data_IF_386076537168
#
_entry.id   IF_386076537168
#
_cell.length_a   1.000
_cell.length_b   1.000
_cell.length_c   1.000
_cell.angle_alpha   90.00
_cell.angle_beta   90.00
_cell.angle_gamma   90.00
#
_symmetry.space_group_name_H-M   'P 1'
#
loop_
_entity.id
_entity.type
_entity.pdbx_description
1 polymer ?
#
# COMPACT_ATOMS: atom_id res chain seq x y z
N UNK A 1 14.75 17.85 3.66
CA UNK A 1 15.47 18.70 2.40
C UNK A 1 14.31 19.79 2.36
N UNK A 2 14.53 20.76 2.30
CA UNK A 2 14.10 22.21 2.40
C UNK A 2 13.87 23.21 0.71
N UNK A 3 13.19 24.08 0.81
CA UNK A 3 12.90 25.03 -0.15
C UNK A 3 11.79 24.48 -1.46
N UNK A 4 11.29 23.82 -1.51
CA UNK A 4 10.23 23.36 -2.45
C UNK A 4 8.85 23.81 -1.60
N UNK A 5 8.51 24.33 -2.96
CA UNK A 5 7.66 25.46 -2.10
C UNK A 5 6.05 24.58 -1.93
N UNK A 6 5.73 23.51 -2.23
CA UNK A 6 5.02 22.78 -1.50
C UNK A 6 5.10 22.08 -0.19
N UNK A 7 6.53 22.26 0.48
CA UNK A 7 7.33 22.23 2.28
C UNK A 7 8.23 21.19 1.97
N UNK A 8 8.42 20.99 3.49
CA UNK A 8 9.53 20.33 3.44
C UNK A 8 9.82 19.12 3.38
N UNK A 9 10.28 18.16 2.33
CA UNK A 9 10.63 16.58 2.35
C UNK A 9 11.24 16.04 3.04
N UNK A 10 10.99 14.19 3.74
CA UNK A 10 11.98 13.47 4.75
C UNK A 10 12.51 13.31 3.90
N UNK A 11 13.76 12.53 4.49
CA UNK A 11 14.22 11.60 4.31
C UNK A 11 14.60 10.86 5.77
N UNK A 12 14.10 9.53 5.88
CA UNK A 12 13.36 8.35 7.01
C UNK A 12 14.54 7.28 6.53
N UNK A 13 15.28 6.96 7.80
CA UNK A 13 15.98 5.75 7.69
C UNK A 13 14.94 4.54 8.07
N UNK A 14 14.87 3.34 7.08
CA UNK A 14 13.85 2.43 8.15
C UNK A 14 14.53 1.48 8.88
N UNK A 15 13.84 2.03 10.50
CA UNK A 15 14.75 1.86 11.53
C UNK A 15 13.87 0.45 11.88
N UNK A 16 12.44 0.15 11.58
CA UNK A 16 12.30 -1.09 11.54
C UNK A 16 12.68 -2.31 11.05
N UNK A 17 13.39 -2.21 9.79
CA UNK A 17 14.59 -3.08 9.52
C UNK A 17 15.52 -3.07 10.45
N UNK A 18 16.14 -2.22 10.96
CA UNK A 18 17.35 -2.61 11.98
C UNK A 18 16.37 -2.85 13.23
N UNK A 19 15.81 -2.62 13.56
CA UNK A 19 15.04 -3.45 14.47
C UNK A 19 14.70 -4.71 14.50
N UNK A 20 14.36 -5.32 13.32
CA UNK A 20 14.36 -7.26 13.15
C UNK A 20 15.20 -7.55 12.85
N UNK A 21 16.37 -6.80 12.17
CA UNK A 21 17.91 -7.41 12.49
C UNK A 21 17.98 -7.81 13.98
N UNK A 22 17.92 -6.72 14.49
CA UNK A 22 18.72 -6.60 16.06
C UNK A 22 17.57 -7.45 17.06
N UNK A 23 16.41 -8.05 16.63
CA UNK A 23 15.74 -9.20 16.97
C UNK A 23 16.53 -10.61 16.87
N UNK A 24 16.63 -10.82 15.71
CA UNK A 24 17.46 -11.91 15.90
C UNK A 24 18.83 -11.92 16.30
N UNK A 25 19.38 -11.39 17.28
CA UNK A 25 20.54 -11.25 17.99
C UNK A 25 19.96 -11.59 19.52
N UNK A 26 21.31 -11.86 20.21
CA UNK A 26 20.13 -12.25 20.99
C UNK A 26 19.72 -11.07 22.47
N UNK A 27 18.95 -11.38 23.48
CA UNK A 27 18.48 -10.01 23.48
C UNK A 27 19.40 -9.81 25.39
N UNK A 28 19.58 -8.29 25.58
CA UNK A 28 19.97 -7.56 26.73
C UNK A 28 19.65 -6.43 26.42
N UNK A 29 19.50 -5.30 27.70
CA UNK A 29 19.56 -3.75 27.37
C UNK A 29 20.48 -3.14 26.97
N UNK A 30 21.27 -3.70 26.42
CA UNK A 30 22.16 -3.08 25.05
C UNK A 30 21.66 -2.31 23.59
N UNK A 31 20.44 -2.20 23.76
CA UNK A 31 19.80 -1.60 22.67
C UNK A 31 20.42 -0.35 21.74
N UNK A 32 20.80 0.41 22.56
CA UNK A 32 21.81 1.23 22.11
C UNK A 32 23.52 1.24 21.98
N UNK A 33 23.56 -0.09 23.21
CA UNK A 33 25.07 -0.16 22.61
C UNK A 33 24.99 -0.99 21.19
N UNK A 34 24.47 -2.39 21.56
CA UNK A 34 24.04 -3.09 19.85
C UNK A 34 23.61 -2.54 19.14
N UNK A 35 23.08 -1.30 18.68
CA UNK A 35 22.78 -0.40 17.64
C UNK A 35 24.16 0.12 17.19
N UNK A 36 24.65 0.96 18.35
CA UNK A 36 26.30 1.22 17.96
C UNK A 36 27.03 0.15 17.28
N UNK A 37 27.55 -1.31 17.97
CA UNK A 37 28.12 -2.04 17.80
C UNK A 37 27.70 -3.42 16.85
N UNK A 38 26.47 -3.16 16.60
CA UNK A 38 26.26 -3.60 15.44
C UNK A 38 26.24 -2.96 14.05
N UNK A 39 26.38 -1.47 13.80
CA UNK A 39 27.00 -0.48 13.29
C UNK A 39 28.41 -0.88 13.07
N UNK A 40 29.02 -0.55 14.03
CA UNK A 40 30.52 -0.85 14.55
C UNK A 40 31.13 -2.60 14.00
N UNK A 41 30.20 -3.37 14.11
CA UNK A 41 30.35 -4.73 13.61
C UNK A 41 30.21 -4.69 12.47
N UNK A 42 28.97 -4.60 11.67
CA UNK A 42 28.59 -4.65 10.46
C UNK A 42 30.04 -3.50 9.55
N UNK A 43 30.21 -3.02 10.35
CA UNK A 43 31.45 -2.15 9.70
C UNK A 43 33.08 -2.77 9.70
N UNK A 44 33.13 -3.55 10.31
CA UNK A 44 33.78 -4.44 10.66
C UNK A 44 34.32 -5.87 9.92
N UNK A 45 33.14 -6.27 9.57
CA UNK A 45 32.51 -7.47 8.63
C UNK A 45 32.64 -7.25 7.35
N UNK A 46 32.86 -5.80 6.74
CA UNK A 46 33.15 -5.58 5.66
C UNK A 46 31.88 -5.42 4.40
N UNK A 47 30.75 -5.96 5.58
CA UNK A 47 29.37 -6.12 4.45
C UNK A 47 28.64 -4.78 4.73
N UNK A 48 28.54 -4.57 2.98
CA UNK A 48 28.15 -3.11 3.01
C UNK A 48 26.76 -3.28 3.04
N UNK A 49 26.03 -2.67 4.63
CA UNK A 49 24.85 -2.86 4.95
C UNK A 49 24.03 -2.03 3.88
N UNK A 50 22.85 -1.99 3.74
CA UNK A 50 22.36 -0.83 2.58
C UNK A 50 21.34 -0.55 3.68
N UNK A 51 21.08 0.00 4.68
CA UNK A 51 20.32 0.85 5.50
C UNK A 51 19.05 1.37 4.49
N UNK A 52 17.91 1.14 4.51
CA UNK A 52 16.91 1.39 3.26
C UNK A 52 16.88 3.04 3.99
N UNK A 53 16.57 4.02 2.80
CA UNK A 53 16.12 5.35 2.76
C UNK A 53 15.21 5.54 2.14
N UNK A 54 13.95 5.85 2.86
CA UNK A 54 12.63 6.53 2.28
C UNK A 54 12.59 7.88 2.56
N UNK A 55 11.96 8.06 0.95
CA UNK A 55 12.12 9.51 0.75
C UNK A 55 10.28 9.97 0.44
N UNK A 56 9.93 10.54 1.63
CA UNK A 56 8.81 11.29 1.60
C UNK A 56 8.85 12.72 1.14
N UNK A 57 7.82 13.24 0.65
CA UNK A 57 6.87 13.98 0.05
C UNK A 57 6.23 14.82 0.97
N UNK A 58 6.65 16.14 0.77
CA UNK A 58 5.03 16.99 1.31
C UNK A 58 3.48 16.43 0.31
N UNK A 59 2.70 16.82 0.60
CA UNK A 59 1.53 17.14 0.29
C UNK A 59 1.97 16.94 -1.28
N UNK A 60 1.50 17.36 -2.72
CA UNK A 60 1.82 17.22 -3.81
C UNK A 60 0.53 17.71 -4.60
N UNK A 61 -0.04 18.50 -5.69
CA UNK A 61 -0.90 18.48 -6.02
C UNK A 61 -0.55 17.66 -7.40
N UNK A 62 -1.48 16.65 -8.01
CA UNK A 62 -1.36 15.54 -8.98
C UNK A 62 -0.20 15.93 -10.46
N UNK A 63 -0.49 17.51 -10.45
CA UNK A 63 0.66 18.49 -11.27
C UNK A 63 2.01 18.10 -11.33
N UNK A 64 2.14 17.48 -10.07
CA UNK A 64 3.44 17.30 -9.88
C UNK A 64 4.37 16.40 -9.76
N UNK A 65 3.19 14.85 -10.08
CA UNK A 65 3.84 13.50 -10.33
C UNK A 65 5.11 13.61 -11.26
N UNK A 66 4.85 14.22 -12.49
CA UNK A 66 6.16 14.44 -13.29
C UNK A 66 7.36 14.32 -12.25
N UNK A 67 7.47 15.85 -12.07
CA UNK A 67 8.52 15.91 -10.84
C UNK A 67 9.33 14.77 -10.05
N UNK A 68 8.17 14.48 -9.38
CA UNK A 68 8.46 12.96 -9.11
C UNK A 68 9.12 11.73 -10.05
N UNK A 69 8.73 11.53 -11.13
CA UNK A 69 9.07 10.59 -11.82
C UNK A 69 10.39 11.67 -12.33
N UNK A 70 10.56 12.56 -12.26
CA UNK A 70 12.13 12.43 -12.73
C UNK A 70 12.93 12.70 -12.07
N UNK A 71 12.85 12.63 -10.26
CA UNK A 71 13.88 12.18 -9.31
C UNK A 71 14.09 10.86 -9.37
N UNK A 72 13.59 9.87 -10.04
CA UNK A 72 13.99 8.24 -10.09
C UNK A 72 15.34 8.72 -10.97
N UNK A 73 15.53 8.36 -12.26
CA UNK A 73 16.50 8.28 -12.37
C UNK A 73 18.07 8.80 -12.01
N UNK A 74 17.93 10.59 -10.95
CA UNK A 74 18.79 10.83 -10.58
C UNK A 74 18.95 10.05 -9.20
N UNK A 75 18.18 9.61 -8.57
CA UNK A 75 18.24 8.35 -7.61
C UNK A 75 18.95 7.47 -7.89
N UNK A 76 18.49 6.97 -9.39
CA UNK A 76 19.51 5.16 -9.71
C UNK A 76 20.70 6.05 -10.14
N UNK A 77 21.32 6.79 -10.62
CA UNK A 77 22.56 7.15 -10.64
C UNK A 77 23.04 7.60 -9.64
N UNK A 78 22.75 8.33 -8.81
CA UNK A 78 23.09 8.67 -7.09
C UNK A 78 23.72 6.67 -6.49
N UNK A 79 23.09 6.01 -7.47
CA UNK A 79 23.18 4.54 -6.60
C UNK A 79 22.05 3.62 -6.01
N UNK A 80 20.89 4.18 -6.01
CA UNK A 80 19.62 3.91 -5.58
C UNK A 80 19.34 2.47 -5.92
N UNK A 81 19.20 1.74 -4.90
CA UNK A 81 18.75 -0.05 -5.08
C UNK A 81 16.84 -0.25 -4.98
N UNK A 82 16.71 -0.80 -6.08
CA UNK A 82 15.30 -0.93 -6.02
C UNK A 82 14.91 -2.60 -4.50
N UNK A 83 13.78 -2.97 -4.38
CA UNK A 83 13.50 -4.27 -3.41
C UNK A 83 13.77 -5.37 -4.03
N UNK A 84 13.70 -5.66 -5.69
CA UNK A 84 14.30 -6.81 -6.40
C UNK A 84 16.02 -7.18 -6.00
N UNK A 85 16.89 -5.93 -5.39
CA UNK A 85 18.30 -6.29 -5.46
C UNK A 85 18.64 -7.09 -4.02
N UNK A 86 17.75 -7.61 -3.20
CA UNK A 86 18.27 -8.78 -2.17
C UNK A 86 16.64 -9.17 -1.46
N UNK A 87 16.93 -10.57 -1.03
CA UNK A 87 16.06 -10.98 -0.48
C UNK A 87 15.44 -10.58 0.60
N UNK A 88 16.32 -9.27 1.31
CA UNK A 88 15.57 -8.90 2.73
C UNK A 88 15.05 -7.54 2.78
N UNK A 89 14.83 -7.05 1.03
CA UNK A 89 14.44 -5.78 0.90
C UNK A 89 13.22 -5.76 0.97
N UNK A 90 12.06 -4.84 2.08
CA UNK A 90 10.79 -5.53 2.02
C UNK A 90 10.71 -3.92 1.63
N UNK A 91 11.11 -3.10 0.99
CA UNK A 91 11.01 -1.71 0.26
C UNK A 91 9.82 -1.61 -0.23
N UNK A 92 9.05 -0.51 -0.38
CA UNK A 92 7.70 -0.73 -1.47
C UNK A 92 8.06 0.81 -1.78
N UNK A 93 7.22 1.55 -3.06
CA UNK A 93 6.20 2.73 -3.02
C UNK A 93 5.00 2.80 -2.51
N UNK A 94 4.87 3.77 -2.06
CA UNK A 94 3.58 4.00 -1.13
C UNK A 94 3.36 5.90 -1.62
N UNK A 95 1.76 5.04 -1.93
CA UNK A 95 0.97 6.50 -2.04
C UNK A 95 -0.01 6.64 -1.48
N UNK A 96 -0.17 8.07 -0.74
CA UNK A 96 -1.04 8.53 -0.05
C UNK A 96 -2.53 9.43 -1.10
N UNK A 97 -3.08 8.34 -1.41
CA UNK A 97 -3.86 9.20 -3.02
C UNK A 97 -4.55 9.94 -1.92
N UNK A 98 -5.51 11.41 -2.35
CA UNK A 98 -6.52 12.18 -1.50
C UNK A 98 -7.66 11.57 -2.28
N UNK A 99 -9.14 11.67 -1.26
CA UNK A 99 -10.05 10.96 -1.98
C UNK A 99 -10.92 12.49 -2.66
N UNK A 100 -11.42 11.85 -3.94
CA UNK A 100 -12.47 13.40 -4.11
C UNK A 100 -13.26 13.76 -3.33
N UNK A 101 -14.24 13.10 -2.48
CA UNK A 101 -14.86 13.39 -1.62
C UNK A 101 -14.77 12.37 -0.29
N UNK A 102 -15.29 12.99 0.89
CA UNK A 102 -14.83 12.00 2.31
C UNK A 102 -16.10 11.60 2.72
N UNK A 103 -17.25 11.29 2.18
CA UNK A 103 -18.71 10.22 2.16
C UNK A 103 -18.22 9.29 2.32
N UNK A 104 -19.22 8.36 2.66
CA UNK A 104 -19.16 6.90 2.39
C UNK A 104 -19.61 6.24 2.21
N UNK A 105 -19.76 6.90 0.85
CA UNK A 105 -20.37 6.59 -0.45
C UNK A 105 -18.93 6.45 -1.39
N UNK A 106 -18.31 7.50 -1.39
CA UNK A 106 -16.65 7.87 -2.26
C UNK A 106 -16.11 6.62 -1.61
N UNK A 107 -15.89 7.12 0.05
CA UNK A 107 -14.97 5.84 0.27
C UNK A 107 -15.23 4.38 0.19
N UNK A 108 -16.35 3.78 0.51
CA UNK A 108 -16.72 2.33 0.14
C UNK A 108 -16.77 2.41 -1.20
N UNK A 109 -16.95 2.92 -2.33
CA UNK A 109 -16.59 2.75 -3.57
C UNK A 109 -15.45 2.70 -4.10
N UNK A 110 -14.31 3.24 -3.12
CA UNK A 110 -12.73 3.01 -3.55
C UNK A 110 -12.08 1.57 -2.96
N UNK A 111 -13.08 1.50 -1.72
CA UNK A 111 -13.09 0.26 -1.01
C UNK A 111 -13.17 -0.93 -1.65
N UNK A 112 -14.19 -1.00 -2.67
CA UNK A 112 -14.63 -1.84 -3.38
C UNK A 112 -14.41 -2.56 -4.88
N UNK A 113 -14.02 -0.91 -5.31
CA UNK A 113 -12.92 -0.76 -6.46
C UNK A 113 -11.87 -1.72 -6.28
N UNK A 114 -11.17 -1.27 -4.90
CA UNK A 114 -9.64 -2.04 -4.80
C UNK A 114 -9.89 -3.41 -4.53
N UNK A 115 -10.80 -3.73 -3.82
CA UNK A 115 -11.09 -5.28 -3.24
C UNK A 115 -11.41 -6.19 -4.76
N UNK A 116 -12.48 -5.44 -5.55
CA UNK A 116 -12.27 -6.29 -6.89
C UNK A 116 -11.43 -6.69 -7.92
N UNK A 117 -10.17 -5.28 -7.87
CA UNK A 117 -9.04 -4.92 -8.81
C UNK A 117 -7.54 -5.73 -8.20
N UNK A 118 -7.88 -5.80 -6.49
CA UNK A 118 -6.91 -6.54 -5.90
C UNK A 118 -6.12 -7.67 -6.41
N UNK A 119 -6.14 -9.00 -6.80
CA UNK A 119 -5.93 -9.88 -7.60
C UNK A 119 -4.78 -9.50 -9.18
N UNK A 120 -5.81 -8.35 -9.87
CA UNK A 120 -5.18 -7.55 -10.95
C UNK A 120 -3.87 -7.26 -10.52
N UNK A 121 -4.11 -5.93 -9.34
CA UNK A 121 -3.26 -4.76 -9.16
C UNK A 121 -1.58 -5.56 -8.68
N UNK A 122 -1.63 -6.75 -7.66
CA UNK A 122 -1.62 -7.96 -6.86
C UNK A 122 -0.03 -8.64 -8.47
N UNK A 123 -0.89 -9.20 -9.43
CA UNK A 123 -0.46 -9.77 -10.74
C UNK A 123 0.50 -8.43 -11.37
N UNK A 124 0.19 -7.36 -11.35
CA UNK A 124 0.69 -6.35 -12.26
C UNK A 124 1.60 -5.64 -11.79
N UNK A 125 1.80 -5.76 -10.13
CA UNK A 125 2.76 -5.13 -9.11
C UNK A 125 4.02 -6.02 -9.62
N UNK A 126 3.23 -7.76 -9.77
CA UNK A 126 4.04 -8.77 -9.56
C UNK A 126 4.90 -8.60 -8.09
N UNK A 127 4.41 -8.55 -7.51
CA UNK A 127 4.77 -8.56 -5.87
C UNK A 127 5.57 -9.97 -5.71
N UNK A 128 6.75 -9.36 -5.20
CA UNK A 128 7.62 -10.51 -4.91
C UNK A 128 7.74 -11.44 -4.10
N UNK A 129 8.04 -12.47 -4.54
CA UNK A 129 7.37 -13.93 -3.47
C UNK A 129 7.79 -14.08 -1.67
N UNK A 130 9.01 -13.27 -1.84
CA UNK A 130 9.36 -12.76 -0.65
C UNK A 130 8.26 -11.73 0.19
N UNK A 131 7.65 -10.67 0.02
CA UNK A 131 6.77 -9.77 -0.08
C UNK A 131 5.52 -10.57 0.53
N UNK A 132 5.40 -11.07 -0.40
CA UNK A 132 4.30 -12.72 0.06
C UNK A 132 4.11 -13.80 1.39
N UNK A 133 6.01 -14.05 1.03
CA UNK A 133 6.08 -14.49 2.67
C UNK A 133 6.51 -14.20 3.84
N UNK A 134 6.43 -12.70 3.61
CA UNK A 134 7.15 -11.88 5.20
C UNK A 134 5.39 -11.23 5.21
N UNK A 135 4.60 -10.98 4.81
CA UNK A 135 3.31 -10.70 4.96
C UNK A 135 2.96 -9.51 5.74
N UNK A 136 4.23 -8.38 4.37
CA UNK A 136 3.90 -7.23 4.70
C UNK A 136 3.30 -6.49 3.72
N UNK A 137 2.31 -5.87 3.83
CA UNK A 137 1.24 -5.39 3.26
C UNK A 137 0.14 -6.30 2.75
N UNK A 138 -0.42 -7.23 4.28
CA UNK A 138 -1.45 -8.24 4.36
C UNK A 138 -2.86 -8.00 3.34
N UNK A 139 -2.83 -9.40 3.18
CA UNK A 139 -4.40 -9.26 2.40
C UNK A 139 -5.36 -9.37 3.35
N UNK A 140 -6.48 -8.87 2.41
CA UNK A 140 -7.96 -8.91 3.71
C UNK A 140 -8.80 -9.97 4.01
N UNK A 141 -9.38 -10.05 4.86
CA UNK A 141 -9.94 -11.51 4.88
C UNK A 141 -10.68 -12.01 4.30
N UNK A 142 -11.01 -12.94 3.20
CA UNK A 142 -12.33 -13.10 2.49
C UNK A 142 -13.86 -12.60 3.17
N UNK A 143 -13.62 -12.94 4.10
CA UNK A 143 -15.35 -12.50 5.21
C UNK A 143 -15.53 -11.03 4.80
N UNK A 144 -14.30 -10.31 5.35
CA UNK A 144 -14.26 -9.09 5.18
C UNK A 144 -14.61 -8.38 3.77
N UNK A 145 -13.81 -9.39 2.97
CA UNK A 145 -13.77 -8.91 1.50
C UNK A 145 -15.51 -9.28 0.87
N UNK A 146 -16.15 -10.35 1.15
CA UNK A 146 -17.31 -10.82 0.87
C UNK A 146 -18.53 -9.80 1.16
N UNK A 147 -18.13 -9.09 2.38
CA UNK A 147 -18.95 -8.05 3.10
C UNK A 147 -19.29 -6.84 2.48
N UNK A 148 -17.85 -6.27 1.93
CA UNK A 148 -17.82 -5.22 1.51
C UNK A 148 -18.23 -4.99 -0.20
N UNK A 149 -17.94 -6.45 -1.33
CA UNK A 149 -18.19 -6.10 -2.42
C UNK A 149 -19.29 -6.69 -2.46
N UNK A 150 -20.50 -6.84 -1.20
CA UNK A 150 -21.93 -7.05 -1.85
C UNK A 150 -22.24 -6.05 -2.41
N UNK A 151 -22.64 -6.09 -3.60
CA UNK A 151 -24.18 -4.88 -4.65
C UNK A 151 -24.74 -4.28 -2.95
N UNK A 152 -25.69 -4.48 -2.21
CA UNK A 152 -26.22 -3.34 -1.10
C UNK A 152 -25.28 -3.24 0.03
N UNK A 153 -23.78 -3.64 0.14
CA UNK A 153 -23.21 -2.91 1.13
C UNK A 153 -22.98 -1.72 0.98
N UNK A 154 -23.47 -0.66 1.21
CA UNK A 154 -23.39 1.10 1.28
C UNK A 154 -24.03 1.65 2.54
N UNK A 155 -22.89 1.21 3.46
CA UNK A 155 -23.31 1.57 5.12
C UNK A 155 -23.45 3.39 5.03
N UNK A 156 -23.47 3.25 6.58
CA UNK A 156 -23.23 4.96 6.88
C UNK A 156 -21.46 5.17 7.29
N UNK A 157 -20.97 6.42 7.75
CA UNK A 157 -19.45 6.44 7.84
C UNK A 157 -19.59 5.39 9.28
N UNK A 158 -20.17 5.74 10.15
CA UNK A 158 -19.95 5.09 11.86
C UNK A 158 -19.63 3.30 11.02
N UNK A 159 -20.69 2.76 10.18
CA UNK A 159 -20.88 1.45 10.04
C UNK A 159 -19.31 1.01 9.60
N UNK A 160 -19.22 1.93 8.20
CA UNK A 160 -17.71 1.70 7.76
C UNK A 160 -17.09 1.58 8.08
N UNK A 161 -16.43 2.46 9.10
CA UNK A 161 -15.39 2.12 9.87
C UNK A 161 -15.65 0.86 11.14
N UNK A 162 -16.45 1.06 11.54
CA UNK A 162 -16.37 -0.20 13.27
C UNK A 162 -16.47 -1.24 12.44
N UNK A 163 -16.41 -1.74 10.69
CA UNK A 163 -16.58 -3.00 9.75
C UNK A 163 -15.28 -3.05 9.90
N UNK A 164 -14.97 -1.98 9.38
CA UNK A 164 -13.24 -2.10 8.79
C UNK A 164 -12.10 -2.42 10.53
N UNK A 165 -12.35 -1.40 11.19
CA UNK A 165 -11.85 -1.89 12.62
C UNK A 165 -12.17 -3.12 13.37
N UNK A 166 -13.02 -3.98 13.04
CA UNK A 166 -13.29 -4.97 13.23
C UNK A 166 -12.73 -6.09 12.83
N UNK A 167 -12.12 -6.14 11.79
CA UNK A 167 -11.27 -6.85 11.02
C UNK A 167 -9.91 -6.57 10.53
N UNK A 168 -9.54 -5.30 10.62
CA UNK A 168 -7.96 -4.83 10.13
C UNK A 168 -7.91 -3.42 10.72
N UNK A 169 -7.89 -4.11 12.61
CA UNK A 169 -7.14 -2.83 13.29
C UNK A 169 -5.45 -2.76 13.11
N UNK A 170 -4.83 -2.61 11.71
CA UNK A 170 -3.50 -2.77 11.86
C UNK A 170 -3.22 -1.99 10.47
N UNK A 171 -2.30 -1.37 10.79
CA UNK A 171 -1.48 -0.73 9.07
C UNK A 171 -0.95 -1.27 8.27
N UNK A 172 -0.94 -2.68 8.71
CA UNK A 172 -0.30 -3.48 7.55
C UNK A 172 -1.47 -4.16 6.69
N UNK A 173 -2.08 -3.40 5.95
CA UNK A 173 -2.55 -3.81 4.65
C UNK A 173 -2.22 -3.39 3.27
N UNK A 174 -2.50 -3.98 2.80
CA UNK A 174 -2.13 -3.43 0.75
C UNK A 174 -3.17 -1.76 0.76
N UNK A 175 -3.92 -1.57 1.32
CA UNK A 175 -4.50 -0.30 1.16
C UNK A 175 -5.18 -0.30 3.24
N UNK A 176 -4.33 0.35 3.42
CA UNK A 176 -4.36 1.09 4.89
C UNK A 176 -5.28 2.76 4.87
N UNK A 177 -6.49 1.61 5.88
CA UNK A 177 -7.34 3.46 5.85
C UNK A 177 -7.77 3.88 7.24
N UNK A 178 -6.59 3.55 8.15
CA UNK A 178 -6.87 3.71 9.42
C UNK A 178 -6.35 5.49 9.17
N UNK A 179 -5.69 5.77 8.36
CA UNK A 179 -5.09 7.81 8.65
C UNK A 179 -6.69 8.49 8.17
N UNK A 180 -6.99 7.72 7.27
CA UNK A 180 -8.11 8.23 6.86
C UNK A 180 -9.38 8.38 7.60
N UNK A 181 -9.65 6.79 8.26
CA UNK A 181 -10.37 6.64 9.42
C UNK A 181 -10.56 7.57 10.99
N UNK A 182 -9.12 7.43 10.75
CA UNK A 182 -8.71 8.73 11.99
C UNK A 182 -8.68 10.10 11.41
N UNK A 183 -9.04 10.52 10.93
CA UNK A 183 -9.44 12.05 10.35
C UNK A 183 -10.64 12.33 10.58
N UNK A 184 -11.72 11.38 9.76
CA UNK A 184 -12.90 11.27 10.04
C UNK A 184 -13.51 11.03 11.46
N UNK A 185 -13.13 9.95 12.25
CA UNK A 185 -13.54 9.85 13.46
C UNK A 185 -12.80 9.25 14.56
N UNK A 186 -12.22 10.34 14.75
CA UNK A 186 -10.58 9.92 15.95
C UNK A 186 -11.23 9.11 17.28
N UNK A 187 -12.43 9.40 17.56
CA UNK A 187 -12.54 8.86 18.92
C UNK A 187 -12.91 7.16 18.97
N UNK A 188 -13.47 7.12 17.85
CA UNK A 188 -13.57 5.50 17.46
C UNK A 188 -12.70 4.82 16.93
N UNK A 189 -11.74 5.37 16.30
CA UNK A 189 -10.28 4.71 15.63
C UNK A 189 -9.48 4.27 17.14
N UNK A 190 -9.58 5.38 17.92
CA UNK A 190 -8.49 5.32 19.18
C UNK A 190 -9.14 4.53 20.10
N UNK A 191 -10.49 4.13 20.27
CA UNK A 191 -11.11 2.96 20.94
C UNK A 191 -10.39 1.76 20.16
N UNK A 192 -10.19 1.74 19.53
CA UNK A 192 -9.64 0.17 19.08
C UNK A 192 -8.05 -0.47 18.47
N UNK A 193 -7.46 1.03 18.10
CA UNK A 193 -5.85 1.06 17.95
C UNK A 193 -5.39 2.34 18.23
N UNK A 194 -4.32 1.70 19.24
CA UNK A 194 -3.42 2.74 20.05
C UNK A 194 -2.08 2.55 19.23
N UNK A 195 -2.27 2.81 18.05
CA UNK A 195 -0.75 2.73 17.47
C UNK A 195 -0.48 4.11 17.25
N UNK A 196 0.66 4.86 17.71
CA UNK A 196 1.08 6.38 16.97
C UNK A 196 1.48 6.47 16.21
N UNK A 197 1.61 5.65 15.40
CA UNK A 197 1.98 5.89 14.11
C UNK A 197 1.39 5.76 13.27
N UNK A 198 -0.24 5.91 13.11
CA UNK A 198 -1.56 6.56 13.12
C UNK A 198 -1.84 7.93 12.67
N UNK A 199 -1.03 8.09 12.42
CA UNK A 199 -1.69 9.64 11.54
C UNK A 199 -2.48 10.28 11.28
N UNK A 200 -3.74 10.91 11.88
CA UNK A 200 -5.18 11.37 10.60
C UNK A 200 -4.46 11.93 9.02
N UNK A 201 -4.82 11.77 8.60
CA UNK A 201 -4.72 12.12 6.47
C UNK A 201 -6.21 12.32 6.28
N UNK A 202 -6.70 12.73 5.22
CA UNK A 202 -7.80 12.80 4.22
C UNK A 202 -7.43 12.29 3.01
N UNK A 203 -6.49 10.78 3.03
CA UNK A 203 -5.67 9.90 2.21
C UNK A 203 -6.02 8.91 2.12
N UNK A 204 -6.37 7.96 1.50
CA UNK A 204 -5.85 6.28 1.51
C UNK A 204 -4.30 5.95 1.82
N UNK A 205 -4.03 4.88 2.43
CA UNK A 205 -2.96 4.45 2.50
C UNK A 205 -2.26 3.23 1.28
N UNK A 206 -1.95 3.49 0.27
CA UNK A 206 -1.78 2.27 -0.68
C UNK A 206 -0.72 1.39 -0.59
N UNK A 207 0.12 0.60 -0.57
CA UNK A 207 1.50 0.14 -0.27
C UNK A 207 1.61 -1.32 -0.66
N UNK A 208 0.97 -1.77 -1.97
CA UNK A 208 0.94 -3.02 -2.70
C UNK A 208 2.47 -2.20 -3.72
N UNK A 209 2.44 -1.40 -4.39
CA UNK A 209 3.30 -1.32 -5.12
C UNK A 209 5.12 -1.94 -4.94
N UNK A 210 5.84 -1.93 -5.97
CA UNK A 210 7.11 -2.50 -5.27
C UNK A 210 7.72 -0.98 -5.88
N UNK A 211 8.82 -0.73 -4.99
CA UNK A 211 10.04 0.10 -5.52
C UNK A 211 10.88 -0.75 -6.42
N UNK A 212 11.26 -0.42 -7.70
CA UNK A 212 12.50 -1.08 -8.52
C UNK A 212 13.01 0.03 -9.11
N UNK A 213 13.34 1.21 -8.14
CA UNK A 213 14.03 2.06 -8.37
C UNK A 213 15.32 2.00 -9.60
N UNK A 214 16.05 0.57 -9.18
CA UNK A 214 17.09 0.25 -10.27
C UNK A 214 17.05 0.20 -11.64
N UNK A 215 15.48 -0.31 -12.28
CA UNK A 215 15.13 -0.89 -12.95
C UNK A 215 15.55 0.87 -14.14
N UNK A 216 15.36 0.38 -15.54
CA UNK A 216 15.49 1.64 -16.47
C UNK A 216 13.95 2.30 -16.56
N UNK A 217 13.78 1.16 -17.08
CA UNK A 217 12.24 1.19 -17.53
C UNK A 217 10.82 1.34 -16.32
N UNK A 218 11.39 1.31 -15.28
CA UNK A 218 10.60 1.15 -13.93
C UNK A 218 10.29 3.16 -13.41
N UNK A 219 9.21 3.24 -13.02
CA UNK A 219 8.25 4.69 -12.60
C UNK A 219 7.94 4.48 -11.53
N UNK A 220 6.94 5.48 -11.52
CA UNK A 220 5.86 5.83 -10.35
C UNK A 220 4.53 5.84 -11.19
N UNK A 221 4.68 6.14 -12.67
CA UNK A 221 3.81 6.07 -13.62
C UNK A 221 3.28 4.74 -13.95
N UNK A 222 4.05 3.74 -13.59
CA UNK A 222 3.45 2.66 -13.74
C UNK A 222 2.28 2.83 -12.75
N UNK A 223 2.76 2.19 -11.74
CA UNK A 223 2.09 2.07 -10.15
C UNK A 223 0.61 3.02 -9.96
N UNK A 224 0.75 3.95 -10.48
CA UNK A 224 -0.04 5.30 -10.77
C UNK A 224 -0.72 4.79 -11.91
N UNK A 225 -0.67 4.54 -12.55
CA UNK A 225 -1.80 3.91 -13.59
C UNK A 225 -2.29 2.60 -13.57
N UNK A 226 -1.94 1.96 -12.59
CA UNK A 226 -2.83 0.82 -12.21
C UNK A 226 -3.53 1.27 -11.29
N UNK A 227 -3.27 2.12 -10.46
CA UNK A 227 -4.17 3.30 -9.42
C UNK A 227 -5.27 3.83 -10.15
N UNK A 228 -4.96 4.66 -11.37
CA UNK A 228 -6.20 5.13 -11.66
C UNK A 228 -7.50 3.96 -12.72
N UNK A 229 -7.02 2.72 -12.39
CA UNK A 229 -7.88 1.94 -12.84
C UNK A 229 -8.66 1.56 -11.75
N UNK A 230 -8.19 1.83 -10.55
CA UNK A 230 -9.02 1.75 -9.60
C UNK A 230 -10.00 3.11 -9.49
N UNK A 231 -9.62 4.11 -9.40
CA UNK A 231 -9.93 5.46 -9.41
C UNK A 231 -11.42 5.84 -10.44
N UNK A 232 -10.79 5.09 -11.86
CA UNK A 232 -12.00 4.99 -13.03
C UNK A 232 -13.54 3.55 -12.53
N UNK A 233 -12.64 2.49 -11.85
CA UNK A 233 -14.13 1.94 -11.41
C UNK A 233 -14.53 2.13 -10.34
N UNK A 234 -14.20 2.96 -9.61
CA UNK A 234 -14.65 3.90 -8.07
C UNK A 234 -15.58 4.80 -8.67
N UNK A 235 -15.43 5.74 -9.76
CA UNK A 235 -15.93 7.12 -10.41
C UNK A 235 -17.34 6.43 -10.93
N UNK A 236 -17.16 5.22 -11.60
CA UNK A 236 -18.14 4.63 -12.54
C UNK A 236 -19.02 3.45 -11.65
N UNK A 237 -20.12 4.05 -11.06
CA UNK A 237 -20.70 3.28 -10.44
C UNK A 237 -21.86 1.98 -10.66
N UNK A 238 -22.17 2.06 -11.87
CA UNK A 238 -23.24 0.78 -12.56
C UNK A 238 -21.70 0.00 -12.92
N UNK A 239 -20.52 0.21 -13.56
CA UNK A 239 -19.69 -0.50 -13.39
C UNK A 239 -19.06 -1.52 -12.37
N UNK A 240 -18.85 -0.67 -11.59
CA UNK A 240 -18.54 -0.72 -10.18
C UNK A 240 -19.80 -2.10 -9.60
N UNK A 241 -20.74 -1.53 -9.80
CA UNK A 241 -21.74 -3.02 -9.30
C UNK A 241 -21.88 -3.87 -9.95
N UNK A 242 -21.65 -3.85 -11.17
CA UNK A 242 -21.81 -5.33 -12.12
C UNK A 242 -20.50 -5.91 -11.54
N UNK A 243 -19.45 -5.44 -11.90
CA UNK A 243 -18.42 -6.52 -10.88
C UNK A 243 -18.21 -6.45 -9.70
N UNK A 244 -18.70 -6.19 -8.41
CA UNK A 244 -19.19 -6.57 -7.55
C UNK A 244 -20.17 -7.51 -7.82
N UNK A 245 -20.84 -7.59 -8.21
CA UNK A 245 -22.07 -8.50 -8.33
C UNK A 245 -21.03 -10.09 -9.19
N UNK A 246 -20.36 -9.63 -9.71
CA UNK A 246 -19.49 -10.52 -10.38
C UNK A 246 -18.17 -11.01 -9.63
N UNK A 247 -17.58 -10.27 -8.91
CA UNK A 247 -16.91 -10.85 -7.98
C UNK A 247 -17.08 -11.85 -6.88
N UNK A 248 -18.57 -10.98 -6.35
CA UNK A 248 -19.32 -11.90 -5.23
C UNK A 248 -19.30 -13.02 -5.76
N UNK A 249 -20.10 -13.41 -6.74
CA UNK A 249 -20.33 -14.69 -7.13
C UNK A 249 -19.03 -15.96 -7.79
N UNK A 250 -18.21 -15.23 -7.82
CA UNK A 250 -16.75 -15.88 -8.41
C UNK A 250 -16.33 -16.58 -6.63
N UNK A 251 -16.20 -15.14 -6.16
CA UNK A 251 -16.09 -15.83 -4.62
C UNK A 251 -16.43 -17.01 -4.30
N UNK A 252 -18.07 -16.95 -4.31
CA UNK A 252 -18.96 -18.20 -3.85
C UNK A 252 -18.63 -19.37 -4.90
N UNK A 253 -17.81 -19.89 -5.28
CA UNK A 253 -17.48 -20.83 -6.51
C UNK A 253 -15.88 -21.54 -6.16
N UNK A 254 -15.69 -22.35 -5.25
CA UNK A 254 -14.43 -22.32 -4.47
C UNK A 254 -13.67 -23.23 -5.50
N UNK A 255 -14.31 -23.93 -5.91
CA UNK A 255 -14.04 -24.84 -7.21
C UNK A 255 -13.85 -24.22 -8.35
N UNK A 256 -14.41 -23.35 -9.05
CA UNK A 256 -13.60 -22.09 -9.68
C UNK A 256 -12.88 -21.87 -9.73
N UNK A 257 -12.32 -21.07 -8.68
CA UNK A 257 -11.34 -20.24 -8.41
C UNK A 257 -9.76 -20.78 -8.34
N UNK A 258 -9.96 -22.21 -8.27
CA UNK A 258 -8.92 -23.35 -8.62
C UNK A 258 -8.27 -23.60 -10.25
N UNK A 259 -9.26 -23.09 -11.34
CA UNK A 259 -8.89 -23.53 -12.40
C UNK A 259 -8.84 -22.33 -13.38
N UNK A 260 -9.57 -21.16 -12.52
CA UNK A 260 -9.89 -19.78 -13.01
C UNK A 260 -9.55 -18.97 -12.35
N UNK A 261 -8.59 -17.57 -13.26
CA UNK A 261 -7.65 -16.51 -12.49
C UNK A 261 -9.11 -15.87 -12.45
N UNK A 262 -9.16 -14.79 -11.22
CA UNK A 262 -10.06 -13.45 -11.19
C UNK A 262 -9.41 -12.51 -12.16
N UNK A 263 -8.57 -11.82 -12.12
CA UNK A 263 -8.02 -11.11 -13.26
C UNK A 263 -8.13 -11.43 -14.91
N UNK A 264 -8.63 -12.34 -15.36
CA UNK A 264 -8.73 -12.89 -16.63
C UNK A 264 -10.39 -12.63 -16.77
N UNK A 265 -10.94 -12.98 -16.01
CA UNK A 265 -12.61 -12.84 -15.97
C UNK A 265 -12.84 -11.19 -16.07
N UNK A 266 -11.88 -10.58 -14.97
CA UNK A 266 -12.07 -9.12 -14.92
C UNK A 266 -11.66 -8.31 -16.31
N UNK A 267 -10.68 -8.79 -16.88
CA UNK A 267 -10.61 -8.07 -18.07
C UNK A 267 -11.22 -8.69 -19.39
N UNK A 268 -12.45 -9.43 -19.28
CA UNK A 268 -13.36 -9.81 -20.34
C UNK A 268 -14.62 -8.53 -19.37
N UNK A 269 -14.94 -8.19 -18.22
CA UNK A 269 -15.75 -7.38 -17.83
C UNK A 269 -15.18 -5.83 -17.93
N UNK A 270 -14.31 -5.47 -17.98
CA UNK A 270 -13.49 -4.06 -18.29
C UNK A 270 -13.62 -3.47 -19.37
N UNK A 271 -13.88 -2.25 -20.12
CA UNK A 271 -13.79 -1.54 -21.22
C UNK A 271 -13.23 -0.47 -20.93
N UNK A 272 -12.14 -0.76 -19.39
CA UNK A 272 -11.53 0.31 -18.99
C UNK A 272 -9.94 0.66 -19.55
N UNK A 273 -9.94 1.48 -20.28
CA UNK A 273 -8.38 2.04 -20.88
C UNK A 273 -7.24 1.84 -19.42
N UNK A 274 -6.05 0.83 -20.17
CA UNK A 274 -5.45 0.79 -19.36
C UNK A 274 -5.11 -0.62 -18.64
N UNK A 275 -6.30 -1.77 -18.94
CA UNK A 275 -6.04 -3.09 -18.03
C UNK A 275 -5.59 -4.13 -19.24
N UNK A 276 -5.15 -3.58 -20.61
CA UNK A 276 -4.49 -4.60 -21.55
C UNK A 276 -3.11 -4.53 -21.38
#
# INVERSE_FOLDING_TARGET
>A
IRGDDAGDWGVELDYEYLKELGRKAPAGDELTVLINDAAEGMLRIGAQAIVPVELVSPPLPIARLADVQVLIPKLRDAGAKGSGAGLSYAFGMLFNPELPSLDARTTGGYLKAFFCLYDWLVARAKVDLTRRLTGFSAAFSDRYVRKVVDPQYWPDQALLIDDYLAENPTRNRALDMLPLFLHLDRDRVRAVVDDPLVKPRPTLHYRLPNCEIDREDWGIHLAWADWLVVEALAADQDSLTDICTSYAAWLDKPLTRIFQSWPEELRSLIEIEGVE
#
